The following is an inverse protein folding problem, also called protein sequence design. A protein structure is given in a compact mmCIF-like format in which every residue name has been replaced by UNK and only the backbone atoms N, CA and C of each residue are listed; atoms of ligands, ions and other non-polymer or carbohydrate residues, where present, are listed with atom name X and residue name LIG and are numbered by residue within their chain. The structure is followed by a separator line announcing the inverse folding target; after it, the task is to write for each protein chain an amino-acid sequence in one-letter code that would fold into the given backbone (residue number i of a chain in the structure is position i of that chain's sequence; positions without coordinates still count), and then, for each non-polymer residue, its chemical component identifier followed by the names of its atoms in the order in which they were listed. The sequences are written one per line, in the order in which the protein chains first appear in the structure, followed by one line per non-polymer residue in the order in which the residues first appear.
data_IF_336351996729
#
_entry.id   IF_336351996729
#
_cell.length_a   1.000
_cell.length_b   1.000
_cell.length_c   1.000
_cell.angle_alpha   90.00
_cell.angle_beta   90.00
_cell.angle_gamma   90.00
#
_symmetry.space_group_name_H-M   'P 1'
#
loop_
_entity.id
_entity.type
_entity.pdbx_description
1 polymer ?
#
# COMPACT_ATOMS: atom_id res chain seq x y z
N UNK A 1 -1.35 -23.37 21.71
CA UNK A 1 -2.66 -23.19 21.07
C UNK A 1 -2.86 -21.93 19.98
N UNK A 2 -2.66 -20.58 20.72
CA UNK A 2 -1.95 -19.66 19.81
C UNK A 2 -1.04 -19.70 18.64
N UNK A 3 -0.02 -20.22 18.67
CA UNK A 3 1.16 -20.47 17.69
C UNK A 3 0.26 -20.88 16.80
N UNK A 4 -0.47 -22.21 17.17
CA UNK A 4 -1.06 -22.78 15.59
C UNK A 4 -2.28 -21.66 14.60
N UNK A 5 -2.90 -21.33 15.47
CA UNK A 5 -3.81 -20.23 15.09
C UNK A 5 -3.11 -19.31 14.16
N UNK A 6 -1.51 -18.58 14.71
CA UNK A 6 -0.72 -17.79 13.92
C UNK A 6 -0.11 -18.01 13.01
N UNK A 7 -0.04 -19.69 13.05
CA UNK A 7 0.57 -20.30 11.98
C UNK A 7 -0.36 -20.62 10.38
N UNK A 8 -1.61 -21.04 10.91
CA UNK A 8 -2.82 -20.82 9.99
C UNK A 8 -2.94 -19.79 9.34
N UNK A 9 -3.27 -18.30 10.36
CA UNK A 9 -3.51 -16.88 9.57
C UNK A 9 -2.09 -16.51 9.01
N UNK A 10 -0.97 -16.98 9.30
CA UNK A 10 0.00 -16.61 8.41
C UNK A 10 0.06 -17.11 7.05
N UNK A 11 -0.44 -18.33 6.99
CA UNK A 11 -0.03 -19.23 5.85
C UNK A 11 -1.24 -18.78 5.17
N UNK A 12 -2.45 -18.32 5.07
CA UNK A 12 -3.66 -17.77 4.42
C UNK A 12 -3.07 -16.42 4.42
N UNK A 13 -2.39 -15.47 4.67
CA UNK A 13 -1.93 -14.84 4.58
C UNK A 13 -0.73 -14.37 3.12
N UNK A 14 -0.43 -15.67 3.33
CA UNK A 14 0.92 -15.60 2.48
C UNK A 14 0.63 -16.19 0.66
N UNK A 15 -0.56 -17.10 1.39
CA UNK A 15 -1.55 -17.97 0.41
C UNK A 15 -2.16 -16.48 -0.38
N UNK A 16 -2.80 -15.29 0.14
CA UNK A 16 -3.52 -14.18 -0.90
C UNK A 16 -2.48 -13.00 -1.16
N UNK A 17 -1.53 -12.88 -0.46
CA UNK A 17 -0.29 -12.61 -0.95
C UNK A 17 0.65 -12.92 -2.15
N UNK A 18 0.64 -13.86 -2.13
CA UNK A 18 0.98 -14.68 -3.96
C UNK A 18 -0.68 -14.64 -4.78
N UNK A 19 -1.89 -14.39 -4.36
CA UNK A 19 -2.53 -14.25 -5.40
C UNK A 19 -3.39 -12.79 -5.96
N UNK A 20 -2.42 -12.11 -4.69
CA UNK A 20 -2.48 -10.29 -5.15
C UNK A 20 -1.38 -9.93 -5.97
N UNK A 21 0.05 -10.65 -5.89
CA UNK A 21 0.58 -10.30 -6.38
C UNK A 21 0.69 -11.11 -8.48
N UNK A 22 -0.02 -12.18 -8.33
CA UNK A 22 -0.39 -12.94 -9.83
C UNK A 22 -1.47 -12.05 -10.24
N UNK A 23 -2.04 -11.36 -9.80
CA UNK A 23 -3.37 -10.34 -9.95
C UNK A 23 -2.58 -9.23 -10.76
N UNK A 24 -1.44 -8.69 -9.87
CA UNK A 24 -0.57 -7.43 -10.68
C UNK A 24 -0.01 -7.48 -12.03
N UNK A 25 0.77 -9.10 -11.52
CA UNK A 25 1.35 -9.48 -13.18
C UNK A 25 0.49 -9.51 -14.57
N UNK A 26 -0.92 -10.47 -14.25
CA UNK A 26 -1.41 -10.14 -15.14
C UNK A 26 -2.68 -9.08 -15.58
N UNK A 27 -2.77 -7.77 -14.44
CA UNK A 27 -3.16 -6.29 -15.18
C UNK A 27 -1.75 -5.55 -15.53
N UNK A 28 -1.08 -5.75 -15.31
CA UNK A 28 0.82 -5.44 -16.13
C UNK A 28 0.68 -5.73 -17.90
N UNK A 29 0.49 -7.07 -17.62
CA UNK A 29 0.64 -7.41 -19.06
C UNK A 29 -0.46 -7.03 -20.16
N UNK A 30 -2.04 -7.14 -19.39
CA UNK A 30 -2.99 -6.83 -20.11
C UNK A 30 -3.61 -5.77 -20.15
N UNK A 31 -2.98 -4.22 -19.42
CA UNK A 31 -2.89 -3.26 -18.91
C UNK A 31 -4.65 -2.78 -18.63
N UNK A 32 -5.77 -3.54 -18.23
CA UNK A 32 -6.15 -3.27 -18.17
C UNK A 32 -6.89 -4.42 -16.80
N UNK A 33 -7.96 -3.75 -16.17
CA UNK A 33 -8.33 -4.55 -15.09
C UNK A 33 -8.86 -6.37 -15.43
N UNK A 34 -7.82 -6.92 -14.66
CA UNK A 34 -8.39 -8.57 -15.03
C UNK A 34 -10.11 -8.68 -15.02
N UNK A 35 -10.20 -9.27 -15.91
CA UNK A 35 -11.67 -9.61 -16.46
C UNK A 35 -11.96 -10.71 -15.62
N UNK A 36 -11.43 -11.49 -15.02
CA UNK A 36 -11.75 -12.73 -13.69
C UNK A 36 -11.63 -12.39 -12.53
N UNK A 37 -10.83 -11.19 -12.13
CA UNK A 37 -10.68 -10.70 -10.95
C UNK A 37 -11.63 -9.52 -10.30
N UNK A 38 -12.09 -8.86 -11.54
CA UNK A 38 -13.01 -7.58 -11.30
C UNK A 38 -12.38 -6.35 -10.57
N UNK A 39 -10.89 -6.48 -10.09
CA UNK A 39 -10.72 -5.79 -9.40
C UNK A 39 -9.37 -4.95 -9.86
N UNK A 40 -9.37 -3.40 -9.41
CA UNK A 40 -7.95 -2.84 -10.21
C UNK A 40 -7.09 -3.14 -8.69
N UNK A 41 -6.26 -4.14 -8.97
CA UNK A 41 -5.01 -4.47 -7.63
C UNK A 41 -3.90 -3.27 -7.80
N UNK A 42 -3.14 -2.80 -9.14
CA UNK A 42 -2.65 -1.99 -9.47
C UNK A 42 -3.00 -0.46 -8.90
N UNK A 43 -4.34 -0.16 -9.35
CA UNK A 43 -4.86 1.04 -9.15
C UNK A 43 -4.81 1.03 -7.36
N UNK A 44 -5.71 -0.19 -6.74
CA UNK A 44 -5.36 0.10 -5.05
C UNK A 44 -3.94 0.30 -4.43
N UNK A 45 -3.29 -0.44 -4.90
CA UNK A 45 -1.52 0.41 -4.69
C UNK A 45 -1.26 1.15 -4.83
N UNK A 46 -1.19 1.84 -5.87
CA UNK A 46 -1.06 3.58 -6.67
C UNK A 46 -1.65 4.39 -5.92
N UNK A 47 -2.86 3.87 -5.41
CA UNK A 47 -3.81 4.75 -4.79
C UNK A 47 -3.05 5.04 -3.27
N UNK A 48 -2.93 4.05 -2.74
CA UNK A 48 -1.96 4.10 -0.93
C UNK A 48 -1.00 4.56 -1.05
N UNK A 49 0.59 4.00 -2.27
CA UNK A 49 1.40 4.97 -2.44
C UNK A 49 1.46 6.40 -2.71
N UNK A 50 0.08 6.84 -3.43
CA UNK A 50 -0.26 8.43 -3.75
C UNK A 50 -0.96 8.81 -2.15
N UNK A 51 -1.45 8.48 -1.35
CA UNK A 51 -1.62 9.01 0.34
C UNK A 51 -0.89 9.13 0.52
N UNK A 52 0.33 8.18 0.98
CA UNK A 52 1.31 8.09 1.73
C UNK A 52 2.14 9.16 1.50
N UNK A 53 2.04 9.64 0.34
CA UNK A 53 3.48 10.31 -0.60
C UNK A 53 2.82 11.79 -0.54
N UNK A 54 1.32 11.88 -0.52
CA UNK A 54 0.32 13.36 -0.11
C UNK A 54 1.06 13.88 1.58
N UNK A 55 0.67 12.79 2.27
CA UNK A 55 1.33 13.04 3.59
C UNK A 55 2.26 13.58 3.91
N UNK A 56 3.75 12.52 2.68
CA UNK A 56 4.44 13.37 3.06
C UNK A 56 5.33 14.91 3.12
N UNK A 57 4.38 14.94 1.69
CA UNK A 57 4.30 16.71 1.27
C UNK A 57 3.62 17.35 2.91
N UNK A 58 2.70 17.07 3.45
CA UNK A 58 2.53 17.96 4.67
C UNK A 58 3.36 17.51 5.29
N UNK A 59 4.28 17.01 5.75
CA UNK A 59 4.96 16.46 6.77
C UNK A 59 6.06 17.24 6.56
N UNK A 60 7.09 18.13 5.41
CA UNK A 60 7.87 18.87 5.69
C UNK A 60 7.25 20.06 5.44
N UNK A 61 5.77 20.70 5.29
CA UNK A 61 5.05 21.73 5.74
C UNK A 61 5.06 22.02 7.27
N UNK A 62 5.06 20.78 7.95
CA UNK A 62 4.90 21.19 9.23
C UNK A 62 6.44 20.83 9.98
N UNK A 63 7.56 20.69 9.71
CA UNK A 63 8.63 20.79 9.51
C UNK A 63 9.29 22.05 9.76
N UNK A 64 8.69 22.98 8.24
CA UNK A 64 9.01 24.73 8.09
C UNK A 64 8.45 25.11 8.79
N UNK A 65 7.35 24.94 9.35
CA UNK A 65 7.13 25.35 10.03
C UNK A 65 7.34 25.63 11.59
N UNK A 66 7.52 24.85 12.03
CA UNK A 66 8.19 24.62 13.06
C UNK A 66 9.58 24.89 13.30
N UNK A 67 10.49 24.72 12.41
CA UNK A 67 11.63 25.37 12.23
C UNK A 67 11.03 27.06 11.79
N UNK A 68 9.94 27.95 11.47
CA UNK A 68 9.98 29.43 11.16
C UNK A 68 9.87 29.31 12.81
N UNK A 69 8.66 29.09 13.42
CA UNK A 69 8.73 29.29 15.00
C UNK A 69 10.40 29.53 15.90
N UNK A 70 10.89 28.25 15.53
CA UNK A 70 11.84 28.10 16.55
C UNK A 70 13.20 29.12 16.01
N UNK A 71 13.00 29.51 14.86
CA UNK A 71 13.96 30.22 14.34
C UNK A 71 13.94 31.91 14.25
N UNK A 72 12.84 32.23 15.24
CA UNK A 72 12.72 33.34 15.76
C UNK A 72 13.07 33.34 17.06
N UNK A 73 14.38 33.65 17.24
CA UNK A 73 15.45 33.96 18.52
C UNK A 73 15.75 35.46 17.64
#
# INVERSE_FOLDING_TARGET
MVDKVLGWIRSITELGLAVIALGVVLQVIFGAAVPFLGLDIVGSVVGLVKQLGAEGLVGLVAVWVLWGIYSKK
#
